data_IF_875383159312
#
_entry.id   IF_875383159312
#
_cell.length_a   1.000
_cell.length_b   1.000
_cell.length_c   1.000
_cell.angle_alpha   90.00
_cell.angle_beta   90.00
_cell.angle_gamma   90.00
#
_symmetry.space_group_name_H-M   'P 1'
#
loop_
_entity.id
_entity.type
_entity.pdbx_description
1 polymer ?
#
# COMPACT_ATOMS: atom_id res chain seq x y z
N UNK A 1 11.42 -5.49 5.77
CA UNK A 1 11.29 -3.98 6.04
C UNK A 1 12.35 -3.36 7.59
N UNK A 2 12.66 -2.99 7.44
CA UNK A 2 13.44 -1.70 8.70
C UNK A 2 12.21 -0.93 9.06
N UNK A 3 12.07 -0.51 10.33
CA UNK A 3 11.21 0.02 11.02
C UNK A 3 11.67 1.99 10.15
N UNK A 4 12.85 2.33 10.11
CA UNK A 4 12.97 3.21 9.96
C UNK A 4 13.42 3.67 8.77
N UNK A 5 12.88 2.84 7.85
CA UNK A 5 12.65 3.07 6.16
C UNK A 5 11.07 3.74 5.79
N UNK A 6 11.45 5.10 5.67
CA UNK A 6 9.56 5.65 5.01
C UNK A 6 9.74 5.53 3.57
N UNK A 7 8.46 5.15 3.43
CA UNK A 7 7.67 4.93 2.18
C UNK A 7 7.30 6.62 1.08
N UNK A 8 7.47 6.56 0.36
CA UNK A 8 7.34 7.61 -0.77
C UNK A 8 6.44 7.06 -2.06
N UNK A 9 5.39 7.68 -2.48
CA UNK A 9 4.56 7.47 -3.85
C UNK A 9 4.14 8.67 -3.96
N UNK A 10 4.33 8.44 -5.23
CA UNK A 10 4.51 9.60 -6.10
C UNK A 10 3.77 9.09 -6.80
N UNK A 11 2.14 9.93 -7.56
CA UNK A 11 1.23 9.77 -9.18
C UNK A 11 1.43 10.82 -9.56
N UNK A 12 1.97 10.20 -10.83
CA UNK A 12 1.62 10.63 -11.90
C UNK A 12 0.32 11.48 -12.32
N UNK A 13 -0.69 10.62 -12.27
CA UNK A 13 -1.94 11.05 -12.92
C UNK A 13 -2.86 12.11 -12.40
N UNK A 14 -3.98 12.83 -12.94
CA UNK A 14 -4.83 14.12 -12.33
C UNK A 14 -6.12 13.02 -11.90
N UNK A 15 -6.74 11.86 -12.19
CA UNK A 15 -8.14 11.56 -12.07
C UNK A 15 -8.33 10.98 -10.64
N UNK A 16 -9.58 10.68 -10.53
CA UNK A 16 -10.35 10.01 -9.21
C UNK A 16 -10.36 8.74 -10.21
N UNK A 17 -10.15 7.72 -9.20
CA UNK A 17 -9.66 6.34 -9.39
C UNK A 17 -11.11 5.56 -8.69
N UNK A 18 -11.78 4.62 -9.50
CA UNK A 18 -12.50 4.07 -8.41
C UNK A 18 -12.45 3.40 -7.25
N UNK A 19 -13.72 3.41 -6.57
CA UNK A 19 -13.22 2.94 -5.03
C UNK A 19 -13.10 1.62 -5.43
N UNK A 20 -12.20 0.95 -4.35
CA UNK A 20 -11.51 -0.52 -4.86
C UNK A 20 -10.38 -0.98 -5.78
N UNK A 21 -10.23 0.19 -6.51
CA UNK A 21 -8.86 -0.34 -7.26
C UNK A 21 -8.36 0.02 -6.42
N UNK A 22 -7.10 -1.45 -6.92
CA UNK A 22 -5.99 -2.16 -5.83
C UNK A 22 -4.72 -1.98 -6.53
N UNK A 23 -3.26 -1.99 -5.96
CA UNK A 23 -2.31 -1.99 -6.74
C UNK A 23 -1.84 -2.69 -5.46
N UNK A 24 -0.43 -3.67 -6.61
CA UNK A 24 0.40 -4.51 -5.65
C UNK A 24 1.73 -3.22 -5.44
N UNK A 25 2.10 -3.07 -4.29
CA UNK A 25 3.35 -2.09 -4.21
C UNK A 25 4.89 -3.52 -3.87
N UNK A 26 4.37 -4.54 -3.26
CA UNK A 26 5.44 -5.48 -2.77
C UNK A 26 4.75 -6.70 -3.22
N UNK A 27 4.89 -6.82 -4.08
CA UNK A 27 4.99 -8.44 -4.45
C UNK A 27 5.79 -9.89 -3.82
N UNK A 28 4.88 -9.98 -2.39
CA UNK A 28 5.81 -11.28 -2.04
C UNK A 28 6.06 -12.37 -2.33
N UNK A 29 7.25 -12.96 -3.21
CA UNK A 29 6.84 -14.47 -3.57
C UNK A 29 7.31 -15.64 -2.89
N UNK A 30 7.68 -15.23 -1.69
CA UNK A 30 7.41 -16.35 -0.65
C UNK A 30 6.42 -16.56 0.01
N UNK A 31 6.68 -18.28 0.78
CA UNK A 31 5.52 -18.52 1.57
C UNK A 31 5.27 -17.79 2.82
N UNK A 32 5.69 -16.59 3.31
CA UNK A 32 6.10 -16.02 4.28
C UNK A 32 5.73 -14.68 4.52
N UNK A 33 5.24 -13.76 5.79
CA UNK A 33 4.82 -12.96 5.74
C UNK A 33 5.43 -11.59 5.47
N UNK A 34 5.17 -10.66 5.12
CA UNK A 34 5.88 -9.38 4.95
C UNK A 34 6.83 -8.90 6.74
N UNK A 35 7.58 -9.38 7.03
CA UNK A 35 8.73 -8.91 8.26
C UNK A 35 8.65 -7.26 8.23
N UNK A 36 8.37 -6.60 9.01
CA UNK A 36 8.32 -5.06 9.41
C UNK A 36 7.74 -4.48 8.88
N UNK A 37 7.44 -3.06 9.12
CA UNK A 37 6.70 -2.73 7.89
C UNK A 37 7.20 -0.88 7.65
N UNK A 38 7.13 -0.17 6.81
CA UNK A 38 7.47 1.14 6.56
C UNK A 38 7.16 2.10 7.68
N UNK A 39 7.82 2.99 8.23
CA UNK A 39 7.88 4.16 9.30
C UNK A 39 6.47 4.62 9.23
N UNK A 40 6.08 5.07 8.09
CA UNK A 40 5.19 5.92 8.04
C UNK A 40 3.80 5.46 6.76
N UNK A 41 3.88 4.15 6.89
CA UNK A 41 2.74 3.55 6.36
C UNK A 41 2.49 2.08 7.18
N UNK A 42 1.95 2.23 8.50
CA UNK A 42 0.88 1.22 8.85
C UNK A 42 0.22 0.27 8.34
N UNK A 43 -0.11 -1.21 8.63
CA UNK A 43 -1.44 -1.56 8.11
C UNK A 43 -2.63 -1.09 8.43
N UNK A 44 -3.70 -1.02 7.21
CA UNK A 44 -4.42 -0.31 7.39
C UNK A 44 -4.33 1.28 7.02
N UNK A 45 -3.36 2.20 7.75
CA UNK A 45 -2.93 3.34 7.21
C UNK A 45 -3.44 4.22 5.97
N UNK A 46 -4.47 5.10 5.80
CA UNK A 46 -4.66 5.30 4.97
C UNK A 46 -3.72 6.88 4.54
N UNK A 47 -3.80 7.63 3.26
CA UNK A 47 -2.74 8.02 2.94
C UNK A 47 -3.66 8.75 1.42
N UNK A 48 -3.31 10.58 1.37
CA UNK A 48 -4.19 10.75 -0.11
C UNK A 48 -2.53 11.35 -0.93
N UNK A 49 -3.28 10.98 -2.42
CA UNK A 49 -1.95 11.75 -3.48
C UNK A 49 -3.68 11.42 -4.55
N UNK A 50 -3.14 13.00 -4.99
CA UNK A 50 -4.01 13.30 -5.73
C UNK A 50 -5.61 13.53 -6.05
N UNK A 51 -5.82 13.50 -5.07
CA UNK A 51 -7.44 13.32 -4.10
C UNK A 51 -8.34 11.95 -4.23
N UNK A 52 -6.90 10.59 -4.35
CA UNK A 52 -7.25 9.57 -4.09
C UNK A 52 -6.51 9.26 -2.63
N UNK A 53 -7.60 8.72 -1.89
CA UNK A 53 -7.44 7.96 -0.64
C UNK A 53 -7.37 6.12 -0.46
N UNK A 54 -5.60 6.30 -0.34
CA UNK A 54 -5.19 4.75 -0.14
C UNK A 54 -4.84 4.39 1.11
N UNK A 55 -5.68 2.98 1.50
CA UNK A 55 -5.47 1.90 2.11
C UNK A 55 -4.25 1.11 1.86
N UNK A 56 -3.54 0.91 3.27
CA UNK A 56 -2.31 -0.12 2.85
C UNK A 56 -2.51 -1.34 3.47
N UNK A 57 -2.45 -2.33 3.10
CA UNK A 57 -2.21 -3.70 3.44
C UNK A 57 -1.24 -4.71 3.11
N UNK A 58 -0.70 -5.06 3.87
CA UNK A 58 0.51 -6.04 4.03
C UNK A 58 0.05 -7.45 4.20
N UNK A 59 -1.16 -7.68 4.25
CA UNK A 59 -1.61 -9.44 3.98
C UNK A 59 -2.75 -9.30 2.11
N UNK A 60 -1.99 -8.28 1.73
CA UNK A 60 -3.30 -8.08 0.72
C UNK A 60 -2.31 -9.41 -0.48
N UNK A 61 -3.06 -9.38 -1.71
CA UNK A 61 -2.86 -10.52 -3.19
C UNK A 61 -3.10 -11.73 -2.72
N UNK A 62 -1.91 -12.96 -2.45
CA UNK A 62 -1.57 -14.33 -2.02
C UNK A 62 -1.70 -13.85 -0.33
N UNK A 63 -2.10 -13.37 0.34
CA UNK A 63 -2.17 -12.99 1.88
C UNK A 63 -0.97 -12.72 2.35
N UNK A 64 0.43 -12.03 1.61
CA UNK A 64 1.39 -11.43 2.13
C UNK A 64 1.97 -10.52 1.19
N UNK A 65 1.11 -9.86 0.62
CA UNK A 65 1.68 -9.04 -0.21
C UNK A 65 1.27 -7.66 0.30
N UNK A 66 2.13 -6.42 0.07
CA UNK A 66 1.80 -5.38 0.24
C UNK A 66 0.55 -4.56 -0.82
N UNK A 67 -0.15 -4.36 -0.66
CA UNK A 67 -1.21 -3.44 -1.42
C UNK A 67 -1.66 -2.20 -0.65
N UNK A 68 -2.14 -1.49 -2.02
CA UNK A 68 -2.76 0.02 -1.61
C UNK A 68 -4.41 -0.47 -2.09
N UNK A 69 -5.08 0.14 -1.79
CA UNK A 69 -6.41 -0.03 -1.98
C UNK A 69 -7.26 1.09 -1.92
N UNK A 70 -8.11 1.67 -3.00
CA UNK A 70 -8.46 3.07 -2.89
C UNK A 70 -9.66 3.02 -2.11
N UNK A 71 -9.81 3.71 -1.08
CA UNK A 71 -11.04 3.80 -0.06
C UNK A 71 -11.80 5.23 0.01
N UNK A 72 -11.42 5.91 -0.89
CA UNK A 72 -12.35 7.27 -0.61
C UNK A 72 -12.65 8.03 1.02
#
# INVERSE_FOLDING_TARGET
>A
INSDVSFTFIDSGTGTLPVGTAFTVIKNTSGLPISGRFSNLAQGSVFTSNGNKFKANYIGGSGNDLTLKVVQ
#
